data_IF_601017834469
#
_entry.id   IF_601017834469
#
_cell.length_a   1.000
_cell.length_b   1.000
_cell.length_c   1.000
_cell.angle_alpha   90.00
_cell.angle_beta   90.00
_cell.angle_gamma   90.00
#
_symmetry.space_group_name_H-M   'P 1'
#
loop_
_entity.id
_entity.type
_entity.pdbx_description
1 polymer ?
#
# COMPACT_ATOMS: atom_id res chain seq x y z
N UNK A 1 -2.71 -14.29 -15.00
CA UNK A 1 -1.84 -13.15 -14.96
C UNK A 1 -0.86 -13.40 -14.02
N UNK A 2 0.60 -13.42 -14.25
CA UNK A 2 1.79 -13.73 -13.24
C UNK A 2 1.90 -12.11 -12.33
N UNK A 3 1.95 -12.67 -10.88
CA UNK A 3 1.87 -11.50 -10.06
C UNK A 3 2.94 -10.50 -10.75
N UNK A 4 4.23 -11.14 -11.19
CA UNK A 4 4.85 -10.17 -11.82
C UNK A 4 5.06 -10.16 -13.25
N UNK A 5 4.63 -9.27 -14.03
CA UNK A 5 3.79 -9.28 -15.24
C UNK A 5 4.77 -8.34 -16.41
N UNK A 6 5.80 -8.94 -17.36
CA UNK A 6 6.81 -8.19 -17.85
C UNK A 6 5.95 -7.43 -19.29
N UNK A 7 4.82 -7.79 -19.63
CA UNK A 7 4.03 -7.15 -20.54
C UNK A 7 2.66 -5.84 -20.17
N UNK A 8 3.18 -5.34 -18.23
CA UNK A 8 2.00 -4.45 -17.79
C UNK A 8 2.68 -3.07 -18.40
N UNK A 9 1.85 -2.56 -19.06
CA UNK A 9 1.97 -1.06 -19.75
C UNK A 9 2.39 -0.71 -18.45
N UNK A 10 3.68 0.35 -19.05
CA UNK A 10 4.42 1.35 -18.18
C UNK A 10 3.70 2.64 -18.18
N UNK A 11 3.10 2.66 -18.94
CA UNK A 11 1.95 4.03 -18.58
C UNK A 11 0.83 3.51 -18.95
N UNK A 12 -0.72 4.23 -18.84
CA UNK A 12 -1.73 4.38 -18.91
C UNK A 12 -2.38 5.27 -18.61
N UNK A 13 -3.67 5.39 -19.44
CA UNK A 13 -4.46 6.36 -18.58
C UNK A 13 -6.15 6.13 -18.75
N UNK A 14 -6.26 5.97 -17.26
CA UNK A 14 -7.54 5.10 -16.16
C UNK A 14 -8.36 6.29 -16.71
N UNK A 15 -8.36 7.26 -16.79
CA UNK A 15 -9.55 7.97 -16.33
C UNK A 15 -8.90 9.55 -17.38
N UNK A 16 -9.92 10.68 -17.91
CA UNK A 16 -9.37 11.68 -18.05
C UNK A 16 -8.87 12.59 -17.46
N UNK A 17 -8.66 12.34 -15.89
CA UNK A 17 -8.03 12.81 -14.48
C UNK A 17 -6.92 12.10 -14.68
N UNK A 18 -6.47 11.23 -14.84
CA UNK A 18 -5.92 10.12 -13.94
C UNK A 18 -5.06 9.62 -15.07
N UNK A 19 -3.87 10.09 -14.90
CA UNK A 19 -2.40 9.14 -15.61
C UNK A 19 -1.80 7.92 -14.45
N UNK A 20 -1.11 7.06 -15.35
CA UNK A 20 -0.39 6.14 -14.44
C UNK A 20 0.49 6.28 -15.29
N UNK A 21 2.03 6.15 -14.29
CA UNK A 21 3.30 6.18 -15.23
C UNK A 21 3.81 4.98 -13.50
N UNK A 22 4.38 3.98 -14.47
CA UNK A 22 5.17 2.70 -13.40
C UNK A 22 6.31 3.33 -13.12
N UNK A 23 7.19 2.91 -11.94
CA UNK A 23 8.16 3.13 -11.05
C UNK A 23 9.60 1.98 -11.70
N UNK A 24 8.99 1.16 -12.29
CA UNK A 24 9.95 0.24 -13.75
C UNK A 24 10.79 -0.44 -12.23
N UNK A 25 10.77 -0.85 -11.00
CA UNK A 25 11.48 -1.76 -10.07
C UNK A 25 9.95 -2.39 -9.83
N UNK A 26 10.45 -3.49 -10.71
CA UNK A 26 9.19 -4.71 -10.69
C UNK A 26 10.06 -5.88 -9.64
N UNK A 27 9.01 -6.62 -8.83
CA UNK A 27 9.75 -7.50 -8.05
C UNK A 27 8.31 -8.18 -7.56
N UNK A 28 8.68 -9.37 -6.13
CA UNK A 28 7.89 -9.83 -5.67
C UNK A 28 7.15 -9.35 -4.18
N UNK A 29 7.65 -8.24 -4.06
CA UNK A 29 7.12 -7.06 -3.33
C UNK A 29 6.03 -6.25 -3.69
N UNK A 30 6.56 -5.71 -5.35
CA UNK A 30 5.78 -4.77 -6.05
C UNK A 30 5.26 -5.55 -7.34
N UNK A 31 5.45 -6.23 -7.67
CA UNK A 31 4.72 -6.79 -8.36
C UNK A 31 5.40 -6.40 -10.18
N UNK A 32 4.42 -5.50 -11.46
CA UNK A 32 4.94 -5.27 -12.13
C UNK A 32 5.81 -3.95 -11.91
N UNK A 33 5.58 -3.30 -11.00
CA UNK A 33 6.56 -2.29 -10.21
C UNK A 33 5.62 -1.25 -9.56
N UNK A 34 6.32 -0.04 -8.80
CA UNK A 34 4.79 0.85 -8.38
C UNK A 34 4.10 1.48 -9.41
N UNK A 35 2.86 1.82 -9.16
CA UNK A 35 2.12 2.45 -9.31
C UNK A 35 2.59 4.16 -9.30
N UNK A 36 2.57 4.92 -10.00
CA UNK A 36 2.49 6.54 -9.21
C UNK A 36 1.21 7.25 -10.71
N UNK A 37 0.56 8.19 -9.93
CA UNK A 37 -0.35 8.50 -10.24
C UNK A 37 -0.32 10.13 -10.33
N UNK A 38 -0.33 10.52 -11.74
CA UNK A 38 -0.50 11.85 -12.34
C UNK A 38 -2.07 12.59 -12.03
N UNK A 39 -2.84 13.33 -11.20
CA UNK A 39 -4.16 13.43 -11.04
C UNK A 39 -4.38 15.30 -11.62
N UNK A 40 -5.18 15.43 -12.80
CA UNK A 40 -5.58 16.85 -12.77
C UNK A 40 -5.56 16.88 -14.30
N UNK A 41 -5.33 18.16 -15.22
CA UNK A 41 -5.69 18.60 -16.63
C UNK A 41 -4.23 18.81 -17.07
N UNK A 42 -3.64 19.90 -16.32
CA UNK A 42 -2.72 20.59 -17.22
C UNK A 42 -1.53 21.07 -16.39
N UNK A 43 -1.25 20.46 -15.06
CA UNK A 43 -0.06 20.86 -14.28
C UNK A 43 -0.78 19.81 -12.91
N UNK A 44 -0.72 18.28 -13.22
CA UNK A 44 -1.47 17.00 -12.47
C UNK A 44 -0.67 17.58 -10.97
N UNK A 45 -1.36 16.72 -10.05
CA UNK A 45 -0.90 16.84 -8.63
C UNK A 45 -0.34 15.01 -8.99
N UNK A 46 1.19 14.71 -8.62
CA UNK A 46 1.42 13.43 -8.69
C UNK A 46 1.86 12.46 -7.08
N UNK A 47 0.85 11.48 -7.60
CA UNK A 47 1.12 11.01 -6.28
C UNK A 47 1.87 9.54 -6.15
N UNK A 48 2.63 9.48 -5.15
CA UNK A 48 4.32 8.49 -4.87
C UNK A 48 5.20 8.97 -6.19
N UNK A 49 6.16 8.37 -5.77
CA UNK A 49 7.55 8.70 -7.00
C UNK A 49 8.94 7.62 -7.30
N UNK A 50 8.02 6.29 -7.18
CA UNK A 50 8.35 4.99 -7.40
C UNK A 50 9.93 5.01 -6.02
N UNK A 51 10.38 3.85 -6.73
CA UNK A 51 12.02 3.93 -6.25
C UNK A 51 13.21 5.02 -6.87
N UNK A 52 13.20 5.59 -7.60
CA UNK A 52 14.08 6.27 -7.74
C UNK A 52 14.88 5.97 -9.30
N UNK A 53 14.13 4.61 -9.66
CA UNK A 53 15.29 4.18 -10.81
C UNK A 53 14.89 4.77 -11.99
N UNK A 54 16.88 5.09 -12.29
CA UNK A 54 16.98 6.81 -13.00
C UNK A 54 15.99 6.68 -14.66
N UNK A 55 15.21 5.43 -14.97
CA UNK A 55 14.39 5.23 -17.01
C UNK A 55 13.19 6.08 -16.50
N UNK A 56 12.98 5.83 -14.80
CA UNK A 56 11.48 6.29 -14.27
C UNK A 56 11.22 8.12 -14.68
N UNK A 57 12.20 8.49 -14.46
CA UNK A 57 11.94 10.20 -15.08
C UNK A 57 12.04 10.48 -16.19
N UNK A 58 12.24 10.30 -17.45
CA UNK A 58 12.59 10.28 -18.81
C UNK A 58 11.30 9.88 -19.26
N UNK A 59 10.77 8.49 -18.72
CA UNK A 59 9.59 7.94 -19.27
C UNK A 59 8.27 8.94 -18.31
N UNK A 60 8.29 9.84 -17.27
CA UNK A 60 7.01 10.27 -16.70
C UNK A 60 7.04 11.60 -17.56
N UNK A 61 8.26 12.14 -18.05
CA UNK A 61 8.11 13.32 -18.79
C UNK A 61 7.93 13.37 -20.32
N UNK A 62 8.16 11.88 -20.67
CA UNK A 62 7.25 11.35 -21.99
C UNK A 62 6.40 11.57 -22.07
N UNK A 63 5.68 10.98 -20.85
CA UNK A 63 3.77 10.45 -21.03
C UNK A 63 3.11 12.01 -20.43
N UNK A 64 3.73 12.89 -19.72
CA UNK A 64 3.54 14.31 -19.61
C UNK A 64 3.41 14.87 -20.78
N UNK A 65 4.77 14.85 -21.42
CA UNK A 65 4.74 15.45 -22.98
C UNK A 65 3.36 14.71 -23.90
N UNK A 66 2.98 13.70 -24.43
CA UNK A 66 1.68 12.65 -24.73
C UNK A 66 0.62 12.98 -23.99
N UNK A 67 0.59 13.21 -23.08
CA UNK A 67 -0.51 14.16 -22.57
C UNK A 67 -1.31 15.81 -22.76
N UNK A 68 -0.10 16.37 -22.93
CA UNK A 68 0.16 17.69 -23.22
C UNK A 68 -0.04 18.25 -21.63
N UNK A 69 0.51 17.38 -20.82
CA UNK A 69 0.23 18.07 -20.01
C UNK A 69 1.79 18.62 -19.27
N UNK A 70 1.55 20.13 -18.26
CA UNK A 70 2.87 20.49 -17.90
C UNK A 70 3.88 19.57 -16.64
N UNK A 71 4.64 20.22 -16.07
CA UNK A 71 5.08 19.54 -15.42
C UNK A 71 3.92 19.12 -13.81
N UNK A 72 4.36 18.46 -12.49
CA UNK A 72 3.86 18.32 -11.80
C UNK A 72 3.86 19.45 -10.71
N UNK A 73 2.55 20.09 -10.25
CA UNK A 73 2.45 20.92 -9.75
C UNK A 73 2.84 20.58 -8.06
N UNK A 74 2.52 20.00 -7.81
CA UNK A 74 3.19 18.99 -5.92
C UNK A 74 3.29 17.59 -5.82
N UNK A 75 3.36 16.94 -5.19
CA UNK A 75 3.82 15.79 -5.03
C UNK A 75 2.92 15.32 -3.47
N UNK A 76 2.06 14.19 -3.35
CA UNK A 76 1.74 13.30 -2.43
C UNK A 76 2.32 12.37 -1.97
N UNK A 77 2.41 11.76 -0.97
CA UNK A 77 2.96 10.61 -0.63
C UNK A 77 2.68 9.43 0.12
N UNK A 78 2.03 8.71 -0.13
CA UNK A 78 1.30 7.75 0.86
C UNK A 78 1.94 7.19 1.72
N UNK A 79 3.20 6.84 1.83
CA UNK A 79 3.92 6.28 3.04
C UNK A 79 5.49 6.09 2.63
N UNK A 80 5.95 5.84 3.98
CA UNK A 80 7.80 6.12 3.93
C UNK A 80 8.52 5.18 2.90
N UNK A 81 7.61 4.32 2.41
CA UNK A 81 8.60 2.98 1.74
C UNK A 81 9.36 3.54 0.56
N UNK A 82 10.23 3.33 0.11
CA UNK A 82 11.42 3.46 -0.34
C UNK A 82 10.92 3.20 -2.26
N UNK A 83 10.49 2.66 -2.15
CA UNK A 83 9.81 2.72 -3.68
C UNK A 83 8.25 3.61 -3.75
N UNK A 84 7.94 4.06 -2.58
CA UNK A 84 7.21 5.40 -2.86
C UNK A 84 8.10 6.65 -2.70
N UNK A 85 8.71 6.73 -2.45
CA UNK A 85 9.57 8.08 -1.72
C UNK A 85 11.03 8.34 -2.61
N UNK A 86 11.01 7.07 -3.00
CA UNK A 86 12.53 7.02 -3.89
C UNK A 86 13.16 8.05 -4.72
N UNK A 87 12.21 8.25 -5.08
CA UNK A 87 11.66 9.33 -6.62
C UNK A 87 12.12 10.77 -6.03
N UNK A 88 12.00 11.67 -5.14
CA UNK A 88 11.46 12.70 -4.50
C UNK A 88 12.88 13.17 -4.73
N UNK A 89 14.07 13.15 -4.22
CA UNK A 89 15.15 13.63 -4.68
C UNK A 89 15.74 13.58 -6.47
N UNK A 90 15.25 12.82 -7.56
CA UNK A 90 15.49 13.30 -8.81
C UNK A 90 14.25 14.15 -9.25
N UNK A 91 13.58 14.27 -8.89
CA UNK A 91 12.29 14.91 -9.20
C UNK A 91 12.46 16.11 -8.89
N UNK A 92 12.91 16.40 -7.56
CA UNK A 92 13.04 17.71 -6.75
C UNK A 92 14.22 18.47 -7.86
N UNK A 93 15.43 17.30 -7.77
CA UNK A 93 16.38 18.34 -9.13
C UNK A 93 16.06 18.58 -10.34
N UNK A 94 14.92 18.18 -10.83
CA UNK A 94 14.59 17.89 -12.32
C UNK A 94 13.73 19.24 -12.41
N UNK A 95 12.71 19.06 -11.76
CA UNK A 95 11.38 20.38 -11.69
C UNK A 95 11.47 21.56 -10.67
N UNK A 96 12.29 21.51 -9.90
CA UNK A 96 12.79 22.84 -8.96
C UNK A 96 10.93 23.38 -8.29
N UNK A 97 11.60 24.00 -6.98
CA UNK A 97 10.50 24.43 -6.62
C UNK A 97 9.02 23.35 -6.38
N UNK A 98 9.23 21.94 -6.51
CA UNK A 98 7.96 21.08 -5.86
C UNK A 98 7.57 21.01 -4.52
N UNK A 99 6.31 21.50 -4.35
CA UNK A 99 6.03 21.36 -2.72
C UNK A 99 6.01 19.36 -2.44
N UNK A 100 6.06 18.90 -1.41
CA UNK A 100 5.82 17.66 -1.54
C UNK A 100 5.48 17.42 0.37
N UNK A 101 4.11 16.87 -0.03
CA UNK A 101 3.30 16.57 1.01
C UNK A 101 3.15 15.01 2.00
N UNK A 102 3.56 14.47 2.93
CA UNK A 102 3.20 13.53 3.36
C UNK A 102 2.90 13.55 5.06
N UNK A 103 2.63 12.69 5.86
CA UNK A 103 2.13 12.56 7.03
C UNK A 103 3.11 12.46 7.69
N UNK A 104 3.57 13.66 8.30
CA UNK A 104 5.13 13.95 8.93
C UNK A 104 5.21 13.53 10.03
N UNK A 105 4.10 13.84 11.45
CA UNK A 105 4.04 13.21 12.86
C UNK A 105 4.68 11.80 13.42
N UNK A 106 4.50 10.98 12.37
CA UNK A 106 4.34 9.62 12.43
C UNK A 106 5.94 8.90 12.22
N UNK A 107 6.76 10.19 11.43
CA UNK A 107 8.17 9.46 10.39
C UNK A 107 9.38 10.87 10.97
N UNK A 108 10.29 10.44 12.02
CA UNK A 108 10.88 12.06 12.22
C UNK A 108 12.25 11.96 11.16
N UNK A 109 12.22 10.91 10.40
CA UNK A 109 13.53 10.33 9.76
C UNK A 109 13.83 10.82 7.79
N UNK A 110 11.97 11.58 7.81
CA UNK A 110 12.25 11.95 6.49
C UNK A 110 12.96 13.19 5.89
N UNK A 111 13.02 13.04 4.81
CA UNK A 111 14.04 14.03 4.19
C UNK A 111 13.25 15.79 4.07
N UNK A 112 14.03 16.55 4.33
CA UNK A 112 14.13 17.78 4.52
C UNK A 112 13.05 18.55 3.43
N UNK A 113 12.47 19.17 4.02
CA UNK A 113 11.35 20.28 2.95
C UNK A 113 10.19 19.43 2.78
N UNK A 114 9.43 18.38 3.25
CA UNK A 114 8.54 17.73 2.93
C UNK A 114 7.47 18.06 4.22
N UNK A 115 6.26 18.44 3.99
CA UNK A 115 5.35 19.42 4.31
C UNK A 115 4.42 18.76 4.85
N UNK A 116 4.09 18.35 6.40
CA UNK A 116 2.77 17.49 6.61
C UNK A 116 1.51 18.16 6.08
N UNK A 117 1.07 16.80 6.15
CA UNK A 117 -0.29 16.65 5.60
C UNK A 117 -1.32 15.45 6.23
N UNK A 118 -2.25 16.02 6.50
CA UNK A 118 -3.64 15.39 7.96
C UNK A 118 -4.60 14.82 7.19
N UNK A 119 -4.90 13.69 7.73
CA UNK A 119 -6.01 13.12 7.07
C UNK A 119 -7.54 14.44 7.53
N UNK A 120 -7.98 14.13 6.27
CA UNK A 120 -9.15 14.88 5.88
C UNK A 120 -8.53 16.30 5.38
N UNK A 121 -7.73 16.72 5.46
CA UNK A 121 -7.12 17.56 4.81
C UNK A 121 -7.09 18.41 3.19
N UNK A 122 -8.10 18.52 2.61
CA UNK A 122 -8.05 18.40 1.50
C UNK A 122 -6.89 19.48 0.35
N UNK A 123 -6.38 18.55 -0.52
CA UNK A 123 -5.13 19.09 -1.42
C UNK A 123 -6.30 19.73 -2.65
N UNK A 124 -6.35 20.83 -2.88
CA UNK A 124 -7.39 21.26 -4.41
C UNK A 124 -5.91 21.45 -4.98
N UNK A 125 -6.39 21.23 -6.34
CA UNK A 125 -5.11 21.89 -7.66
C UNK A 125 -5.80 21.06 -9.00
N UNK A 126 -5.22 21.90 -9.97
CA UNK A 126 -5.72 21.58 -11.39
C UNK A 126 -6.85 20.97 -12.21
N UNK A 127 -8.20 21.86 -11.28
CA UNK A 127 -9.25 21.12 -10.99
C UNK A 127 -10.11 19.70 -10.46
N UNK A 128 -9.28 19.32 -9.54
CA UNK A 128 -9.66 17.89 -8.80
C UNK A 128 -9.07 18.50 -7.24
N UNK A 129 -9.88 17.60 -6.71
CA UNK A 129 -9.43 17.31 -5.11
C UNK A 129 -9.58 15.95 -4.70
N UNK A 130 -8.24 16.03 -4.22
CA UNK A 130 -8.01 14.72 -3.21
C UNK A 130 -7.87 15.16 -1.65
N UNK A 131 -8.74 14.12 -0.99
CA UNK A 131 -9.15 13.99 0.16
C UNK A 131 -7.97 12.91 0.86
N UNK A 132 -7.14 13.42 1.59
CA UNK A 132 -6.41 12.84 2.40
C UNK A 132 -7.04 11.75 3.48
N UNK A 133 -6.76 10.26 3.25
CA UNK A 133 -7.32 9.44 4.55
C UNK A 133 -6.66 8.71 5.49
N UNK A 134 -6.35 8.84 6.72
CA UNK A 134 -5.27 8.16 7.15
C UNK A 134 -5.88 6.71 7.06
N UNK A 135 -4.92 6.12 6.62
CA UNK A 135 -5.41 4.50 6.86
C UNK A 135 -3.58 3.52 7.38
N UNK A 136 -3.76 3.84 8.42
CA UNK A 136 -2.32 3.01 9.21
C UNK A 136 -2.37 1.55 9.09
N UNK A 137 -1.73 0.97 9.27
CA UNK A 137 -1.76 -0.88 9.62
C UNK A 137 -0.28 -1.83 8.62
N UNK A 138 -0.41 -1.20 6.95
CA UNK A 138 0.64 -1.90 6.16
C UNK A 138 2.11 -0.33 6.79
N UNK A 139 1.73 0.64 6.77
CA UNK A 139 2.52 1.48 7.58
C UNK A 139 2.15 2.55 8.32
N UNK A 140 2.71 3.09 9.37
CA UNK A 140 2.06 3.87 10.35
C UNK A 140 1.99 5.01 10.35
N UNK A 141 2.08 5.51 9.13
CA UNK A 141 2.27 6.94 8.59
C UNK A 141 1.52 7.08 7.16
N UNK A 142 0.88 5.84 6.51
CA UNK A 142 0.33 5.77 5.21
C UNK A 142 -0.83 6.66 5.71
N UNK A 143 -1.20 7.00 4.00
CA UNK A 143 -2.43 7.86 3.60
C UNK A 143 -2.49 7.24 2.13
N UNK A 144 -3.90 7.10 2.46
CA UNK A 144 -4.94 7.05 1.13
C UNK A 144 -5.63 8.14 0.45
N UNK A 145 -5.28 8.25 -0.57
CA UNK A 145 -6.28 9.93 -1.55
C UNK A 145 -7.77 9.14 -1.49
N UNK A 146 -8.52 9.87 -1.52
CA UNK A 146 -9.81 9.65 -1.96
C UNK A 146 -9.81 11.07 -3.32
N UNK A 147 -10.46 10.66 -4.32
CA UNK A 147 -10.37 12.08 -5.60
C UNK A 147 -11.42 11.98 -5.40
N UNK A 148 -12.52 13.18 -5.52
CA UNK A 148 -14.40 13.23 -5.03
C UNK A 148 -14.75 13.31 -6.36
N UNK A 149 -14.23 13.94 -7.68
CA UNK A 149 -14.21 13.74 -8.55
C UNK A 149 -14.84 12.53 -9.65
N UNK A 150 -14.33 11.26 -9.28
CA UNK A 150 -14.38 10.43 -9.40
C UNK A 150 -14.86 9.28 -9.02
N UNK A 151 -15.29 9.79 -7.64
CA UNK A 151 -15.35 8.78 -6.30
C UNK A 151 -14.37 7.55 -6.29
N UNK A 152 -13.10 7.92 -6.64
CA UNK A 152 -12.04 7.12 -6.92
C UNK A 152 -10.95 6.83 -5.54
N UNK A 153 -10.04 5.82 -5.34
CA UNK A 153 -9.29 6.02 -4.30
C UNK A 153 -7.60 5.47 -4.70
N UNK A 154 -6.56 6.39 -4.62
CA UNK A 154 -5.87 6.04 -4.53
C UNK A 154 -5.07 5.57 -3.21
N UNK A 155 -5.52 4.03 -3.18
CA UNK A 155 -5.04 3.38 -1.77
C UNK A 155 -3.62 2.93 -1.33
N UNK A 156 -2.82 3.07 -2.34
CA UNK A 156 -1.36 3.56 -2.04
C UNK A 156 -0.81 1.68 -1.98
N UNK A 157 -0.48 1.09 -0.46
CA UNK A 157 -0.45 -0.25 -0.38
C UNK A 157 -1.39 -0.69 0.29
N UNK A 158 -2.32 -0.07 1.06
CA UNK A 158 -3.86 -0.72 1.80
C UNK A 158 -4.63 -2.31 1.01
N UNK A 159 -4.70 -1.54 -0.39
CA UNK A 159 -5.07 -2.65 -1.08
C UNK A 159 -4.98 -2.38 -2.87
N UNK A 160 -4.25 -3.67 -2.83
CA UNK A 160 -3.17 -3.84 -4.33
C UNK A 160 -4.25 -4.50 -5.11
N UNK A 161 -3.93 -4.41 -6.45
CA UNK A 161 -4.33 -5.15 -7.64
C UNK A 161 -3.96 -6.60 -8.07
N UNK A 162 -4.31 -7.42 -7.45
CA UNK A 162 -3.79 -8.98 -7.51
C UNK A 162 -2.67 -9.17 -7.11
N UNK A 163 -2.53 -8.99 -5.55
CA UNK A 163 -2.04 -9.49 -4.68
C UNK A 163 -3.08 -9.17 -3.49
N UNK A 164 -2.22 -9.72 -2.30
CA UNK A 164 -2.69 -9.05 -0.99
C UNK A 164 -1.36 -8.48 -0.27
N UNK A 165 -1.86 -7.30 0.48
CA UNK A 165 -1.04 -6.62 1.15
C UNK A 165 -0.24 -7.02 2.50
N UNK A 166 1.19 -7.25 2.20
CA UNK A 166 2.03 -7.59 3.80
C UNK A 166 1.90 -6.17 5.11
N UNK A 167 1.77 -7.40 6.05
CA UNK A 167 1.89 -6.14 7.20
C UNK A 167 3.23 -6.48 7.80
N UNK A 168 4.19 -5.32 7.25
CA UNK A 168 5.60 -6.15 8.02
C UNK A 168 5.46 -5.83 9.50
N UNK A 169 6.41 -6.46 10.07
CA UNK A 169 6.71 -6.44 11.44
C UNK A 169 7.65 -5.37 12.12
N UNK A 170 7.46 -4.30 13.51
CA UNK A 170 7.95 -3.78 13.42
C UNK A 170 7.01 -1.88 13.27
N UNK A 171 6.62 -1.83 12.22
CA UNK A 171 6.06 -0.63 11.16
C UNK A 171 4.39 -1.23 11.41
N UNK A 172 4.49 -2.33 10.86
CA UNK A 172 2.59 -2.61 10.28
C UNK A 172 1.78 -3.10 11.56
N UNK A 173 0.67 -2.87 11.57
CA UNK A 173 -0.26 -3.26 13.12
C UNK A 173 -1.54 -3.83 12.20
N UNK A 174 -1.61 -5.04 12.70
CA UNK A 174 -2.53 -5.79 11.56
C UNK A 174 -4.50 -5.20 12.21
N UNK A 175 -4.78 -4.98 13.51
CA UNK A 175 -5.89 -3.89 14.03
C UNK A 175 -6.07 -3.28 13.15
N UNK A 176 -4.92 -1.77 13.55
CA UNK A 176 -4.87 -0.40 12.62
C UNK A 176 -5.64 -1.06 11.34
N UNK A 177 -4.82 -1.86 10.45
CA UNK A 177 -5.01 -2.09 9.00
C UNK A 177 -6.70 -2.92 9.00
N UNK A 178 -7.03 -3.65 9.67
CA UNK A 178 -8.52 -4.08 9.54
C UNK A 178 -9.36 -2.46 10.13
N UNK A 179 -8.88 -1.70 10.86
CA UNK A 179 -9.71 -0.80 10.92
C UNK A 179 -9.65 0.28 9.66
N UNK A 180 -8.60 0.07 9.05
CA UNK A 180 -8.33 1.24 7.65
C UNK A 180 -9.19 0.86 6.92
N UNK A 181 -9.72 -0.42 6.94
CA UNK A 181 -10.26 -1.19 5.69
C UNK A 181 -11.66 -1.01 5.94
N UNK A 182 -12.14 -0.75 6.99
CA UNK A 182 -13.73 -0.79 7.59
C UNK A 182 -13.44 0.56 7.35
N UNK A 183 -12.64 1.57 7.86
CA UNK A 183 -13.10 3.16 7.05
C UNK A 183 -13.17 3.04 5.87
N UNK A 184 -12.25 2.57 4.87
CA UNK A 184 -12.70 2.65 3.53
C UNK A 184 -13.90 1.90 3.05
N UNK A 185 -14.68 1.02 3.79
CA UNK A 185 -15.47 0.20 2.86
C UNK A 185 -16.67 1.47 3.58
N UNK A 186 -16.68 2.45 4.48
CA UNK A 186 -17.57 3.59 4.56
C UNK A 186 -17.51 4.70 4.24
N UNK A 187 -16.84 4.91 2.68
CA UNK A 187 -16.58 5.75 1.98
C UNK A 187 -17.04 4.71 0.67
N UNK A 188 -17.52 6.17 -0.23
CA UNK A 188 -18.33 5.61 -1.79
C UNK A 188 -17.30 5.58 -2.71
N UNK A 189 -16.36 4.77 -2.30
CA UNK A 189 -15.28 4.43 -3.17
C UNK A 189 -15.97 3.24 -4.52
N UNK A 190 -16.19 3.84 -5.69
CA UNK A 190 -16.12 2.95 -6.80
C UNK A 190 -14.97 2.60 -7.32
N UNK A 191 -13.52 2.75 -7.77
CA UNK A 191 -12.55 2.26 -8.38
C UNK A 191 -11.29 2.85 -7.19
N UNK A 192 -10.34 1.94 -7.09
CA UNK A 192 -9.51 1.52 -6.37
C UNK A 192 -8.29 1.92 -7.47
N UNK A 193 -7.54 2.73 -7.29
CA UNK A 193 -6.13 3.10 -7.92
C UNK A 193 -4.79 2.60 -7.43
N UNK A 194 -4.61 1.26 -7.07
CA UNK A 194 -3.69 0.56 -6.15
C UNK A 194 -1.87 1.23 -6.28
N UNK A 195 -1.16 1.09 -5.83
CA UNK A 195 0.01 1.15 -5.60
C UNK A 195 0.49 0.23 -6.58
N UNK A 196 0.33 -1.13 -6.36
CA UNK A 196 0.91 -2.08 -7.07
C UNK A 196 -0.06 -3.25 -8.08
N UNK A 197 0.59 -3.61 -9.52
CA UNK A 197 -0.94 -4.41 -9.77
C UNK A 197 -1.79 -3.10 -10.53
N UNK A 198 -2.71 -4.01 -11.58
CA UNK A 198 -3.92 -3.50 -12.18
C UNK A 198 -4.80 -2.51 -11.17
N UNK A 199 -5.50 -1.44 -12.03
CA UNK A 199 -6.67 -1.31 -11.76
C UNK A 199 -8.09 -1.61 -11.21
N UNK A 200 -8.58 -1.21 -9.85
CA UNK A 200 -9.75 -2.05 -9.43
C UNK A 200 -10.95 -1.35 -10.15
N UNK A 201 -12.05 -2.30 -10.72
CA UNK A 201 -12.89 -1.18 -10.97
C UNK A 201 -14.24 -1.81 -9.86
N UNK A 202 -14.33 -2.74 -9.04
CA UNK A 202 -15.08 -2.75 -8.01
C UNK A 202 -14.53 -2.49 -6.81
N UNK A 203 -14.38 -1.51 -6.19
CA UNK A 203 -13.35 -0.99 -4.84
C UNK A 203 -14.04 -1.58 -4.13
N UNK A 204 -15.75 -1.14 -3.70
CA UNK A 204 -16.47 -2.17 -2.53
C UNK A 204 -16.31 -3.31 -2.48
N UNK A 205 -16.39 -3.94 -3.67
CA UNK A 205 -15.77 -5.55 -3.70
C UNK A 205 -14.98 -6.01 -3.24
N UNK A 206 -13.90 -5.35 -4.04
CA UNK A 206 -12.41 -5.63 -3.52
C UNK A 206 -12.26 -5.06 -1.97
N UNK A 207 -12.70 -4.07 -1.28
CA UNK A 207 -12.42 -4.13 -0.01
C UNK A 207 -12.55 -5.12 0.97
N UNK A 208 -14.02 -5.46 0.84
CA UNK A 208 -15.23 -6.86 1.38
C UNK A 208 -14.21 -8.22 1.34
N UNK A 209 -13.84 -8.11 0.19
CA UNK A 209 -12.78 -9.02 0.01
C UNK A 209 -11.64 -8.89 0.71
N UNK A 210 -10.76 -8.11 0.73
CA UNK A 210 -9.76 -8.24 1.53
C UNK A 210 -10.25 -7.88 3.36
N UNK A 211 -11.04 -7.98 3.68
CA UNK A 211 -11.79 -7.64 5.45
C UNK A 211 -12.01 -9.00 5.48
N UNK A 212 -12.59 -9.65 4.68
CA UNK A 212 -13.03 -11.39 4.46
C UNK A 212 -11.85 -12.40 5.16
N UNK A 213 -11.11 -12.20 3.63
CA UNK A 213 -9.67 -12.90 3.57
C UNK A 213 -8.84 -12.78 5.22
N UNK A 214 -8.56 -11.96 6.03
CA UNK A 214 -8.22 -11.25 7.03
C UNK A 214 -8.78 -12.14 8.39
N UNK A 215 -10.08 -11.70 7.91
CA UNK A 215 -11.12 -12.85 9.39
C UNK A 215 -10.88 -14.08 8.97
N UNK A 216 -10.63 -14.64 7.43
CA UNK A 216 -10.72 -15.95 7.42
C UNK A 216 -9.80 -16.56 7.67
N UNK A 217 -8.16 -15.74 7.46
CA UNK A 217 -6.79 -16.11 8.64
C UNK A 217 -7.33 -16.44 9.54
N UNK A 218 -7.74 -15.32 10.53
CA UNK A 218 -7.49 -15.31 11.78
C UNK A 218 -8.35 -16.44 12.07
N UNK A 219 -9.18 -17.00 11.57
CA UNK A 219 -10.20 -18.16 12.08
C UNK A 219 -9.25 -19.45 11.86
N UNK A 220 -8.57 -19.22 10.81
CA UNK A 220 -7.69 -20.49 10.62
C UNK A 220 -6.43 -20.50 11.66
N UNK A 221 -6.28 -19.27 12.07
CA UNK A 221 -5.01 -19.56 12.78
C UNK A 221 -5.14 -19.53 14.74
N UNK A 222 -6.37 -19.22 14.81
CA UNK A 222 -6.87 -19.90 16.03
C UNK A 222 -7.36 -21.13 16.18
N UNK A 223 -7.90 -21.83 15.02
CA UNK A 223 -8.21 -23.56 14.89
C UNK A 223 -6.43 -23.88 15.16
N UNK A 224 -5.60 -24.11 14.37
CA UNK A 224 -4.35 -24.24 14.47
C UNK A 224 -4.08 -24.17 16.07
N UNK A 225 -4.13 -22.83 16.39
CA UNK A 225 -3.71 -22.83 18.18
C UNK A 225 -4.43 -23.72 18.98
N UNK A 226 -5.96 -23.62 18.46
CA UNK A 226 -6.75 -24.87 19.36
C UNK A 226 -6.01 -26.50 19.35
N UNK A 227 -5.48 -26.49 18.08
CA UNK A 227 -4.72 -28.35 17.64
C UNK A 227 -3.60 -27.81 18.13
N UNK A 228 -3.04 -26.95 19.34
CA UNK A 228 -2.03 -27.41 19.41
C UNK A 228 -0.70 -27.05 18.96
N UNK A 229 -0.61 -26.20 17.28
CA UNK A 229 0.15 -25.99 16.34
C UNK A 229 0.72 -24.08 16.90
N UNK A 230 2.01 -24.34 17.80
CA UNK A 230 2.16 -23.90 18.84
C UNK A 230 3.11 -22.44 17.85
N UNK A 231 3.89 -23.12 16.22
CA UNK A 231 4.77 -22.20 16.35
C UNK A 231 4.44 -21.86 14.83
N UNK A 232 4.73 -20.28 13.96
CA UNK A 232 4.86 -20.22 12.78
C UNK A 232 5.27 -20.88 11.82
N UNK A 233 6.25 -21.52 11.64
CA UNK A 233 6.13 -22.53 10.71
C UNK A 233 5.00 -23.58 10.52
N UNK A 234 4.73 -24.08 11.44
CA UNK A 234 4.05 -25.31 11.74
C UNK A 234 2.90 -24.42 11.27
N UNK A 235 2.13 -23.27 11.45
CA UNK A 235 0.55 -22.96 11.07
C UNK A 235 0.98 -22.30 9.91
N UNK A 236 2.08 -21.95 9.47
CA UNK A 236 2.69 -22.18 7.53
C UNK A 236 2.47 -23.06 6.82
N UNK A 237 2.60 -24.28 7.45
CA UNK A 237 2.68 -25.63 6.83
C UNK A 237 1.16 -25.56 6.29
N UNK A 238 0.32 -25.37 7.36
CA UNK A 238 -1.21 -25.97 7.64
C UNK A 238 -1.97 -25.52 6.74
N UNK A 239 -2.14 -23.82 6.93
CA UNK A 239 -2.85 -22.79 6.77
C UNK A 239 -2.58 -22.45 5.05
N UNK A 240 -0.78 -22.68 4.66
CA UNK A 240 -1.12 -22.16 3.32
C UNK A 240 0.24 -23.37 2.66
N UNK A 241 -0.80 -25.22 2.73
CA UNK A 241 0.16 -25.82 2.14
C UNK A 241 0.05 -26.27 0.60
N UNK A 242 -1.29 -25.46 0.03
CA UNK A 242 -1.35 -25.43 -1.20
C UNK A 242 -0.66 -24.17 -2.37
N UNK A 243 0.18 -23.10 -1.31
CA UNK A 243 0.90 -22.05 -1.71
C UNK A 243 2.13 -22.40 -1.82
N UNK A 244 2.76 -21.78 -3.11
CA UNK A 244 3.99 -22.27 -3.16
C UNK A 244 5.18 -22.02 -2.34
N UNK A 245 6.21 -22.69 -2.18
CA UNK A 245 7.35 -22.58 -1.31
C UNK A 245 7.93 -21.53 -1.11
N UNK A 246 8.06 -20.74 -1.95
CA UNK A 246 8.60 -19.60 -2.68
C UNK A 246 7.97 -18.36 -1.32
N UNK A 247 6.77 -18.63 -1.57
CA UNK A 247 5.65 -17.34 -0.84
C UNK A 247 5.54 -17.88 1.05
N UNK A 248 6.13 -18.46 0.99
CA UNK A 248 5.91 -18.86 2.61
C UNK A 248 6.56 -18.00 3.30
N UNK A 249 7.61 -17.47 3.32
CA UNK A 249 7.98 -16.62 3.91
C UNK A 249 7.03 -15.12 4.47
N UNK A 250 6.57 -14.58 2.92
CA UNK A 250 5.10 -13.62 2.71
C UNK A 250 4.25 -14.42 3.86
N UNK A 251 3.80 -15.26 3.89
CA UNK A 251 3.07 -16.38 4.52
C UNK A 251 3.45 -16.23 6.18
N UNK A 252 4.69 -16.92 6.12
CA UNK A 252 5.01 -16.40 7.97
C UNK A 252 4.63 -15.13 8.43
N UNK A 253 4.81 -14.55 7.69
CA UNK A 253 4.55 -12.54 8.05
C UNK A 253 3.38 -12.40 8.24
N UNK A 254 2.72 -12.85 7.37
CA UNK A 254 0.92 -13.09 7.79
C UNK A 254 0.35 -13.66 9.03
N UNK A 255 1.33 -14.52 9.18
CA UNK A 255 0.72 -15.50 10.54
C UNK A 255 1.45 -14.82 11.85
N UNK A 256 2.28 -14.41 11.50
CA UNK A 256 2.58 -13.59 12.72
C UNK A 256 2.26 -11.86 12.80
N UNK A 257 1.82 -11.35 11.92
CA UNK A 257 0.84 -9.75 12.05
C UNK A 257 -0.33 -10.55 13.01
N UNK A 258 -1.30 -11.51 12.61
CA UNK A 258 -2.09 -12.08 13.07
C UNK A 258 -2.02 -12.49 14.89
N UNK A 259 -1.09 -13.21 14.75
CA UNK A 259 -0.60 -13.84 16.56
C UNK A 259 -0.38 -12.35 17.26
N UNK A 260 0.47 -11.34 16.09
CA UNK A 260 0.40 -9.70 17.29
C UNK A 260 -1.01 -9.68 17.12
N UNK A 261 -2.01 -9.48 16.56
CA UNK A 261 -2.99 -8.74 16.72
C UNK A 261 -3.82 -9.27 18.07
N UNK A 262 -3.82 -10.88 17.72
CA UNK A 262 -4.62 -11.46 18.63
C UNK A 262 -3.86 -11.67 20.13
N UNK A 263 -2.60 -11.51 19.91
CA UNK A 263 -1.85 -11.43 21.73
C UNK A 263 -2.38 -9.70 22.32
N UNK A 264 -2.74 -8.38 21.40
CA UNK A 264 -3.03 -7.00 21.92
C UNK A 264 -4.57 -7.50 22.24
N UNK A 265 -5.59 -8.44 21.77
CA UNK A 265 -6.83 -8.96 22.42
C UNK A 265 -6.49 -9.72 23.41
N UNK A 266 -5.89 -9.88 23.74
CA UNK A 266 -5.87 -11.13 24.88
C UNK A 266 -5.92 -12.91 24.35
N UNK A 267 -6.10 -13.13 23.44
CA UNK A 267 -6.77 -14.31 22.42
C UNK A 267 -5.86 -15.31 22.12
N UNK A 268 -4.53 -14.36 22.25
CA UNK A 268 -3.16 -15.19 21.81
C UNK A 268 -2.20 -14.82 23.32
N UNK A 269 -1.40 -15.47 23.40
CA UNK A 269 0.36 -15.18 24.01
C UNK A 269 1.65 -15.97 23.27
N UNK A 270 2.37 -15.42 22.96
CA UNK A 270 3.52 -15.75 23.01
C UNK A 270 5.03 -15.87 23.62
N UNK A 271 5.44 -16.94 24.31
CA UNK A 271 6.51 -17.72 25.17
C UNK A 271 7.59 -17.66 24.26
N UNK A 272 8.60 -16.70 24.88
CA UNK A 272 9.89 -16.47 24.27
C UNK A 272 10.82 -17.62 24.70
N UNK A 273 11.61 -18.11 23.68
CA UNK A 273 12.25 -19.69 24.26
C UNK A 273 13.86 -18.99 23.61
N UNK A 274 15.00 -19.10 24.29
CA UNK A 274 16.45 -18.90 24.23
C UNK A 274 16.83 -19.10 23.33
N UNK A 275 16.92 -20.35 22.48
CA UNK A 275 17.35 -21.02 21.22
C UNK A 275 16.52 -21.98 19.98
N UNK A 276 14.87 -21.38 20.14
CA UNK A 276 14.22 -21.67 19.54
C UNK A 276 13.30 -20.86 19.20
N UNK A 277 12.35 -21.57 18.35
CA UNK A 277 11.45 -20.36 17.55
C UNK A 277 10.37 -19.79 18.16
N UNK A 278 9.94 -18.99 18.63
CA UNK A 278 9.01 -18.55 19.94
C UNK A 278 7.76 -19.41 19.80
N UNK A 279 6.96 -19.64 20.34
CA UNK A 279 6.09 -20.68 20.64
C UNK A 279 4.55 -19.71 21.05
N UNK A 280 3.51 -19.95 20.65
CA UNK A 280 2.30 -19.20 21.09
C UNK A 280 1.14 -20.32 21.47
N UNK A 281 0.53 -19.55 22.21
CA UNK A 281 -0.64 -20.37 22.90
C UNK A 281 -1.96 -19.64 22.69
N UNK A 282 -3.12 -20.11 22.81
CA UNK A 282 -4.76 -19.88 22.71
C UNK A 282 -4.71 -19.18 24.36
N UNK A 283 -4.84 -18.25 24.14
CA UNK A 283 -5.87 -17.95 25.82
C UNK A 283 -7.45 -18.29 25.85
N UNK A 284 -7.53 -18.86 27.13
CA UNK A 284 -8.98 -19.23 27.30
C UNK A 284 -9.81 -18.47 28.17
#
# INVERSE_FOLDING_TARGET
>A
MTWIDPSFPRTASPSDLVGRVLGLNPGWMTGPGTNTYLVGRREPILIDTGAGVPEYLPLLERYLAERGWRRPSRILLTHRHADHLGGVAPLRSRFGGLRIFKMVHRDPALPDGIEDLRDGQAVEADGVTLIPVYTPGHASDHLSYYLTEEKALFSGDVVLGGSTTVIPSGDGDLADYMSSLRRLQGLEVRRIYPAHGPVIEDGPGRIAEYIEHRLMRERQILEALGDGLATIPAMVRRIYAEVSPALHRAAAMSVESHLRKLEQEGRAREHLERDAPSRWELVR
#
